data_IF_401582184832
#
_entry.id   IF_401582184832
#
_cell.length_a   1.000
_cell.length_b   1.000
_cell.length_c   1.000
_cell.angle_alpha   90.00
_cell.angle_beta   90.00
_cell.angle_gamma   90.00
#
_symmetry.space_group_name_H-M   'P 1'
#
loop_
_entity.id
_entity.type
_entity.pdbx_description
1 polymer ?
#
# COMPACT_ATOMS: atom_id res chain seq x y z
N UNK A 1 1.24 -13.50 1.65
CA UNK A 1 0.11 -13.49 2.84
C UNK A 1 0.53 -13.76 4.25
N UNK A 2 0.81 -15.23 4.44
CA UNK A 2 0.96 -16.28 5.58
C UNK A 2 2.65 -14.97 6.02
N UNK A 3 3.81 -14.63 5.12
CA UNK A 3 4.69 -14.11 5.62
C UNK A 3 4.91 -12.90 6.19
N UNK A 4 3.25 -12.05 5.95
CA UNK A 4 3.27 -10.96 7.06
C UNK A 4 2.70 -11.62 7.86
N UNK A 5 1.95 -12.18 8.46
CA UNK A 5 1.70 -12.85 9.97
C UNK A 5 2.16 -13.13 10.61
N UNK A 6 3.41 -14.17 9.59
CA UNK A 6 4.89 -14.83 10.24
C UNK A 6 5.68 -13.64 10.65
N UNK A 7 5.77 -12.78 9.98
CA UNK A 7 6.74 -11.52 10.98
C UNK A 7 6.13 -11.13 11.80
N UNK A 8 4.99 -10.70 11.85
CA UNK A 8 4.35 -10.25 13.13
C UNK A 8 4.36 -11.15 14.45
N UNK A 9 4.50 -12.48 14.00
CA UNK A 9 4.33 -13.23 15.12
C UNK A 9 6.07 -13.55 15.49
N UNK A 10 6.67 -13.77 14.74
CA UNK A 10 8.11 -13.48 14.68
C UNK A 10 8.41 -12.10 15.89
N UNK A 11 8.14 -10.79 15.07
CA UNK A 11 8.33 -9.99 16.15
C UNK A 11 8.18 -9.89 17.41
N UNK A 12 6.56 -10.22 17.84
CA UNK A 12 6.37 -10.56 18.89
C UNK A 12 6.54 -11.78 19.90
N UNK A 13 7.56 -12.73 19.52
CA UNK A 13 8.20 -13.91 20.03
C UNK A 13 9.60 -13.56 20.41
N UNK A 14 10.42 -12.46 19.90
CA UNK A 14 11.57 -12.23 20.39
C UNK A 14 11.38 -10.99 21.17
N UNK A 15 10.45 -10.07 21.00
CA UNK A 15 9.92 -8.93 22.08
C UNK A 15 10.39 -9.36 23.36
N UNK A 16 10.61 -8.33 24.44
CA UNK A 16 11.14 -9.29 26.01
C UNK A 16 12.15 -10.01 26.21
N UNK A 17 13.01 -9.92 24.86
CA UNK A 17 14.87 -10.64 24.83
C UNK A 17 15.18 -9.48 25.40
N UNK A 18 17.06 -9.70 25.44
CA UNK A 18 18.07 -9.21 25.66
C UNK A 18 18.20 -7.71 24.11
N UNK A 19 17.78 -8.05 23.14
CA UNK A 19 17.79 -7.00 21.89
C UNK A 19 16.75 -5.78 22.49
N UNK A 20 17.48 -4.51 22.48
CA UNK A 20 16.48 -3.44 22.69
C UNK A 20 15.81 -3.28 21.51
N UNK A 21 16.36 -3.03 20.58
CA UNK A 21 15.94 -3.11 18.87
C UNK A 21 14.28 -3.64 18.76
N UNK A 22 14.14 -4.33 19.00
CA UNK A 22 13.22 -5.34 19.05
C UNK A 22 12.15 -4.85 19.89
N UNK A 23 12.09 -4.56 21.36
CA UNK A 23 11.47 -4.01 21.88
C UNK A 23 11.32 -2.64 21.98
N UNK A 24 11.55 -1.81 21.06
CA UNK A 24 11.12 -0.42 20.75
C UNK A 24 10.14 -0.15 19.32
N UNK A 25 9.57 -1.89 18.50
CA UNK A 25 8.83 -1.61 17.79
C UNK A 25 7.27 -1.70 18.75
N UNK A 26 6.39 -1.14 18.09
CA UNK A 26 5.10 -0.95 19.10
C UNK A 26 4.16 -1.67 18.02
N UNK A 27 3.75 -3.30 18.60
CA UNK A 27 2.92 -3.64 17.70
C UNK A 27 1.34 -3.70 18.30
N UNK A 28 1.44 -2.61 18.75
CA UNK A 28 -0.54 -2.32 19.21
C UNK A 28 -0.89 -0.99 18.19
N UNK A 29 0.04 -0.80 17.19
CA UNK A 29 0.16 0.45 16.09
C UNK A 29 0.60 -0.16 14.76
N UNK A 30 0.51 -0.89 13.84
CA UNK A 30 0.54 -1.68 12.37
C UNK A 30 0.00 -1.14 11.35
N UNK A 31 0.86 -0.57 10.84
CA UNK A 31 0.27 0.05 9.18
C UNK A 31 0.94 -0.80 8.20
N UNK A 32 0.71 -1.67 7.17
CA UNK A 32 1.04 -1.99 6.04
C UNK A 32 0.93 -1.13 5.03
N UNK A 33 2.04 -1.51 4.12
CA UNK A 33 1.77 -0.47 2.82
C UNK A 33 2.88 -1.75 1.87
N UNK A 34 2.37 -1.94 0.51
CA UNK A 34 2.70 -1.98 -1.12
C UNK A 34 2.66 -1.58 -1.99
N UNK A 35 3.71 -1.57 -3.04
CA UNK A 35 3.54 -1.49 -4.21
C UNK A 35 3.25 -2.73 -5.00
N UNK A 36 2.26 -2.32 -5.91
CA UNK A 36 2.08 -3.37 -7.36
C UNK A 36 1.34 -4.44 -6.23
N UNK A 37 1.97 -5.96 -7.12
CA UNK A 37 1.57 -6.94 -6.22
C UNK A 37 1.64 -7.33 -4.43
N UNK A 38 2.43 -6.08 -4.20
CA UNK A 38 2.75 -5.53 -2.72
C UNK A 38 1.08 -4.88 -2.21
N UNK A 39 1.00 -4.24 -3.03
CA UNK A 39 -0.69 -3.06 -2.52
C UNK A 39 -1.70 -4.50 -2.39
N UNK A 40 -1.72 -5.55 -3.48
CA UNK A 40 -3.05 -6.76 -3.53
C UNK A 40 -2.63 -7.16 -2.09
N UNK A 41 -1.10 -7.74 -1.49
CA UNK A 41 -0.69 -8.12 -0.37
C UNK A 41 -1.32 -7.75 0.52
N UNK A 42 -0.71 -6.34 0.31
CA UNK A 42 -1.44 -5.26 1.64
C UNK A 42 -2.94 -5.52 2.19
N UNK A 43 -3.04 -5.11 0.79
CA UNK A 43 -5.29 -5.34 0.92
C UNK A 43 -5.64 -6.54 1.78
N UNK A 44 -5.19 -7.77 1.08
CA UNK A 44 -5.58 -9.27 1.95
C UNK A 44 -5.21 -9.20 2.99
N UNK A 45 -3.86 -8.87 2.95
CA UNK A 45 -3.60 -9.21 4.92
C UNK A 45 -4.47 -8.34 5.83
N UNK A 46 -4.41 -6.91 5.44
CA UNK A 46 -5.81 -5.89 6.46
C UNK A 46 -7.04 -6.57 6.18
N UNK A 47 -7.29 -7.53 5.15
CA UNK A 47 -8.35 -7.87 5.16
C UNK A 47 -9.00 -9.09 6.43
N UNK A 48 -7.55 -9.74 6.59
CA UNK A 48 -7.32 -11.63 7.76
C UNK A 48 -6.94 -11.24 8.85
N UNK A 49 -5.90 -10.09 8.71
CA UNK A 49 -5.23 -9.89 10.12
C UNK A 49 -5.45 -9.11 11.09
N UNK A 50 -5.78 -8.84 12.50
CA UNK A 50 -6.64 -8.23 13.11
C UNK A 50 -5.47 -7.09 13.54
N UNK A 51 -4.29 -7.67 13.30
CA UNK A 51 -3.37 -6.88 14.30
C UNK A 51 -3.25 -5.35 13.12
N UNK A 52 -3.51 -5.18 11.98
CA UNK A 52 -2.93 -4.66 11.23
C UNK A 52 -4.22 -3.52 11.13
N UNK A 53 -3.67 -2.16 11.21
CA UNK A 53 -4.98 -0.96 11.85
C UNK A 53 -4.98 -0.21 10.64
N UNK A 54 -3.95 0.19 9.93
CA UNK A 54 -3.91 0.70 8.68
C UNK A 54 -3.26 0.49 7.29
N UNK A 55 -3.67 0.77 5.99
CA UNK A 55 -3.60 -0.09 4.47
C UNK A 55 -3.33 1.06 3.70
N UNK A 56 -2.26 1.35 2.95
CA UNK A 56 -1.64 2.18 1.58
C UNK A 56 -1.45 0.98 0.34
N UNK A 57 -2.34 1.09 -0.33
CA UNK A 57 -1.58 0.27 -1.79
C UNK A 57 -1.02 1.47 -2.29
N UNK A 58 0.03 1.35 -2.96
CA UNK A 58 0.67 2.30 -3.66
C UNK A 58 0.45 1.34 -5.58
N UNK A 59 -0.27 1.78 -6.47
CA UNK A 59 -0.35 1.39 -7.61
C UNK A 59 -0.26 -0.33 -7.51
N UNK A 60 -1.53 -0.23 -6.37
CA UNK A 60 -1.61 -2.24 -6.06
C UNK A 60 -2.32 -2.96 -7.13
N UNK A 61 -2.06 -4.15 -7.78
CA UNK A 61 -2.51 -4.98 -8.63
C UNK A 61 -3.62 -5.81 -7.73
N UNK A 62 -4.76 -5.36 -8.13
CA UNK A 62 -6.11 -5.62 -7.25
C UNK A 62 -7.04 -7.29 -7.89
N UNK A 63 -6.59 -7.60 -9.55
CA UNK A 63 -7.04 -8.65 -9.92
C UNK A 63 -7.16 -9.75 -9.57
N UNK A 64 -5.54 -10.07 -9.02
CA UNK A 64 -5.52 -11.47 -8.60
C UNK A 64 -6.30 -11.69 -7.07
N UNK A 65 -6.90 -10.07 -6.45
CA UNK A 65 -7.53 -10.43 -5.30
C UNK A 65 -8.98 -11.53 -5.16
N UNK A 66 -9.28 -12.21 -4.34
CA UNK A 66 -10.50 -12.88 -4.40
C UNK A 66 -11.67 -12.17 -4.25
N UNK A 67 -12.41 -12.15 -4.96
CA UNK A 67 -13.94 -11.30 -5.25
C UNK A 67 -14.47 -11.17 -3.79
N UNK A 68 -14.34 -12.41 -3.10
CA UNK A 68 -14.73 -12.35 -1.75
C UNK A 68 -14.31 -11.19 -0.48
N UNK A 69 -13.03 -11.24 -1.04
CA UNK A 69 -12.58 -9.59 -0.08
C UNK A 69 -13.00 -8.39 -0.54
N UNK A 70 -12.70 -8.48 -1.72
CA UNK A 70 -13.11 -7.25 -2.68
C UNK A 70 -14.74 -6.70 -2.66
N UNK A 71 -15.64 -7.43 -2.32
CA UNK A 71 -17.02 -7.27 -2.21
C UNK A 71 -17.22 -7.17 -0.71
N UNK A 72 -16.36 -7.13 0.57
CA UNK A 72 -16.43 -7.76 1.57
C UNK A 72 -15.86 -5.87 2.17
N UNK A 73 -15.08 -5.34 1.37
CA UNK A 73 -14.23 -4.16 1.36
C UNK A 73 -13.41 -4.33 2.96
N UNK A 74 -12.98 -3.68 3.26
CA UNK A 74 -11.85 -3.44 4.67
C UNK A 74 -12.11 -2.53 5.94
N UNK A 75 -12.45 -3.11 6.67
CA UNK A 75 -12.45 -2.70 7.94
C UNK A 75 -11.83 -1.83 8.78
N UNK A 76 -10.17 -1.03 8.46
CA UNK A 76 -8.91 -0.34 8.47
C UNK A 76 -9.00 0.46 7.66
N UNK A 77 -8.16 1.71 8.27
CA UNK A 77 -8.56 3.20 6.91
C UNK A 77 -7.02 2.43 5.82
N UNK A 78 -8.05 3.08 4.96
CA UNK A 78 -7.36 2.41 3.71
C UNK A 78 -6.86 4.00 2.37
N UNK A 79 -5.61 3.65 2.35
CA UNK A 79 -5.42 4.96 0.89
C UNK A 79 -4.72 4.44 -0.39
N UNK A 80 -5.69 4.64 -1.44
CA UNK A 80 -4.81 4.03 -2.94
C UNK A 80 -4.22 5.01 -3.13
N UNK A 81 -2.81 5.01 -4.08
CA UNK A 81 -2.66 5.93 -4.60
C UNK A 81 -2.02 5.26 -5.69
N UNK A 82 -2.05 5.51 -7.30
CA UNK A 82 -1.89 5.19 -8.26
C UNK A 82 -1.77 6.20 -9.28
N UNK A 83 -1.47 5.55 -11.31
CA UNK A 83 -1.75 6.27 -11.78
C UNK A 83 -2.86 6.40 -12.83
N UNK A 84 -3.45 7.34 -13.46
CA UNK A 84 -4.20 7.35 -14.27
C UNK A 84 -4.77 5.74 -15.09
N UNK A 85 -3.85 4.97 -15.53
CA UNK A 85 -4.64 4.45 -16.39
C UNK A 85 -4.01 2.64 -15.75
N UNK A 86 -4.42 1.70 -15.65
CA UNK A 86 -4.23 0.57 -15.82
C UNK A 86 -4.58 -0.14 -16.99
N UNK A 87 -3.45 -0.76 -17.56
CA UNK A 87 -4.02 -1.67 -18.86
C UNK A 87 -4.94 -2.73 -18.57
N UNK A 88 -5.36 -3.34 -17.40
CA UNK A 88 -6.82 -3.82 -16.96
C UNK A 88 -7.51 -3.01 -16.56
N UNK A 89 -9.08 -3.21 -17.05
CA UNK A 89 -9.66 -2.27 -16.39
C UNK A 89 -10.19 -3.13 -14.66
N UNK A 90 -10.37 -4.11 -15.05
CA UNK A 90 -10.69 -4.68 -13.90
C UNK A 90 -9.72 -4.40 -12.43
N UNK A 91 -9.26 -4.12 -12.71
CA UNK A 91 -8.34 -3.31 -11.40
C UNK A 91 -8.86 -2.20 -10.52
N UNK A 92 -9.25 -1.42 -11.10
CA UNK A 92 -9.89 -0.18 -11.03
C UNK A 92 -11.65 -0.41 -10.84
N UNK A 93 -12.20 -1.60 -11.32
CA UNK A 93 -13.64 -1.94 -11.07
C UNK A 93 -13.52 -2.69 -9.85
N UNK A 94 -12.41 -3.55 -9.07
CA UNK A 94 -12.12 -4.28 -8.36
C UNK A 94 -11.96 -3.11 -6.42
N UNK A 95 -11.14 -2.11 -7.29
CA UNK A 95 -10.81 -0.95 -6.29
C UNK A 95 -11.89 -0.18 -5.92
N UNK A 96 -13.03 0.36 -6.77
CA UNK A 96 -14.39 0.84 -6.60
C UNK A 96 -15.20 -0.15 -5.76
N UNK A 97 -15.07 -1.46 -6.35
CA UNK A 97 -16.04 -2.07 -5.33
C UNK A 97 -15.73 -2.35 -4.11
N UNK A 98 -13.86 -2.46 -3.89
CA UNK A 98 -13.26 -2.19 -2.59
C UNK A 98 -13.69 -1.18 -1.58
N UNK A 99 -13.28 -0.24 -1.99
CA UNK A 99 -14.11 1.38 -1.47
C UNK A 99 -15.15 1.46 -0.78
N UNK A 100 -16.19 1.14 -2.00
CA UNK A 100 -17.17 1.51 -1.72
C UNK A 100 -18.02 0.63 -0.54
N UNK A 101 -17.40 -1.01 -0.06
CA UNK A 101 -17.52 -1.70 0.63
C UNK A 101 -17.07 -1.37 1.62
N UNK A 102 -15.95 -0.99 1.96
CA UNK A 102 -15.34 -0.54 3.22
C UNK A 102 -15.88 0.11 4.40
N UNK A 103 -15.72 -0.45 5.64
CA UNK A 103 -16.65 0.28 6.59
C UNK A 103 -15.83 1.25 7.33
N UNK A 104 -14.48 1.44 6.93
CA UNK A 104 -13.55 2.66 7.44
C UNK A 104 -13.15 3.44 6.43
N UNK A 105 -12.65 4.39 6.60
CA UNK A 105 -12.09 5.28 5.71
C UNK A 105 -11.23 4.57 4.58
N UNK A 106 -11.86 4.57 3.52
CA UNK A 106 -10.99 4.70 2.33
C UNK A 106 -11.01 5.65 1.03
N UNK A 107 -9.32 6.14 0.44
CA UNK A 107 -9.36 7.20 -0.05
C UNK A 107 -8.74 6.91 -1.65
N UNK A 108 -8.82 7.27 -2.83
CA UNK A 108 -8.52 6.96 -3.89
C UNK A 108 -7.98 8.16 -4.42
N UNK A 109 -6.55 8.00 -4.71
CA UNK A 109 -5.36 9.17 -5.17
C UNK A 109 -5.38 8.89 -6.47
N UNK A 110 -5.83 9.17 -7.71
CA UNK A 110 -4.87 9.19 -8.64
C UNK A 110 -3.84 10.16 -9.34
N UNK A 111 -2.97 10.08 -9.70
CA UNK A 111 -1.97 11.18 -9.72
C UNK A 111 -1.84 11.25 -11.32
N UNK A 112 -2.19 12.48 -11.96
CA UNK A 112 -1.73 12.49 -13.52
C UNK A 112 -0.26 12.75 -13.83
N UNK A 113 0.04 11.98 -14.62
CA UNK A 113 1.50 11.90 -15.24
C UNK A 113 2.30 10.65 -14.87
N UNK A 114 1.95 10.37 -13.55
CA UNK A 114 2.65 9.05 -13.31
C UNK A 114 2.54 7.24 -13.79
N UNK A 115 2.93 6.96 -13.95
CA UNK A 115 3.14 5.44 -13.82
C UNK A 115 3.93 4.41 -13.16
N UNK A 116 3.10 3.12 -13.68
CA UNK A 116 3.48 1.86 -12.61
C UNK A 116 4.63 1.81 -11.31
N UNK A 117 5.75 2.03 -12.26
CA UNK A 117 7.04 1.92 -11.41
C UNK A 117 7.67 3.63 -11.17
N UNK A 118 6.81 4.50 -10.87
CA UNK A 118 6.90 5.85 -10.30
C UNK A 118 6.69 5.78 -8.81
N UNK A 119 5.80 4.30 -8.24
CA UNK A 119 5.84 3.87 -7.27
C UNK A 119 6.59 3.38 -6.35
N UNK A 120 7.47 2.81 -7.44
CA UNK A 120 9.29 2.54 -6.66
C UNK A 120 10.44 3.21 -6.54
N UNK A 121 11.06 3.11 -6.29
CA UNK A 121 12.72 3.58 -6.30
C UNK A 121 13.15 3.38 -7.70
N UNK A 122 12.60 2.59 -9.04
CA UNK A 122 13.01 2.19 -9.94
C UNK A 122 13.23 3.71 -11.40
N UNK A 123 12.54 4.89 -10.82
CA UNK A 123 12.78 5.74 -11.42
C UNK A 123 13.93 6.39 -11.04
N UNK A 124 14.57 6.49 -9.44
CA UNK A 124 15.77 7.00 -9.27
C UNK A 124 17.05 6.56 -9.22
N UNK A 125 17.18 5.10 -9.98
CA UNK A 125 18.09 4.19 -10.71
C UNK A 125 18.58 4.52 -11.68
N UNK A 126 17.42 5.01 -12.94
CA UNK A 126 17.69 5.47 -13.96
C UNK A 126 17.26 6.79 -14.52
N UNK A 127 17.89 7.18 -14.62
CA UNK A 127 17.81 9.29 -15.28
C UNK A 127 16.67 8.94 -16.42
N UNK A 128 17.09 8.15 -17.56
CA UNK A 128 16.71 7.70 -18.65
C UNK A 128 14.93 7.21 -18.89
N UNK A 129 14.83 6.64 -17.41
CA UNK A 129 13.31 5.86 -17.24
C UNK A 129 12.07 6.85 -18.09
N UNK A 130 11.89 7.58 -17.81
CA UNK A 130 10.86 8.27 -19.00
C UNK A 130 11.01 8.46 -20.18
N UNK A 131 12.46 8.49 -20.69
CA UNK A 131 12.32 8.38 -21.94
C UNK A 131 12.42 7.45 -22.81
N UNK A 132 12.68 5.94 -21.57
CA UNK A 132 12.03 4.12 -22.13
C UNK A 132 10.68 4.25 -22.08
N UNK A 133 10.09 5.37 -21.35
CA UNK A 133 8.12 5.01 -21.06
C UNK A 133 8.24 4.25 -19.52
N UNK A 134 9.44 3.82 -18.90
CA UNK A 134 9.01 3.10 -17.56
C UNK A 134 8.35 4.21 -16.96
N UNK A 135 8.86 5.34 -16.31
CA UNK A 135 8.34 6.37 -15.35
C UNK A 135 7.37 7.57 -16.35
N UNK A 136 6.30 8.53 -15.41
CA UNK A 136 5.70 9.20 -16.07
C UNK A 136 6.08 10.72 -16.63
N UNK A 137 5.96 11.43 -16.61
CA UNK A 137 6.26 12.94 -16.94
C UNK A 137 6.15 13.74 -15.44
N UNK A 138 5.45 13.25 -14.61
CA UNK A 138 5.43 14.20 -13.25
C UNK A 138 7.07 14.26 -13.19
N UNK A 139 7.01 15.61 -12.54
CA UNK A 139 8.55 15.32 -11.93
C UNK A 139 8.52 14.68 -10.71
N UNK A 140 9.89 13.95 -11.11
CA UNK A 140 10.38 12.90 -9.77
C UNK A 140 10.79 13.39 -8.39
N UNK A 141 10.76 13.99 -8.05
CA UNK A 141 11.11 15.30 -6.59
C UNK A 141 9.99 15.68 -5.80
N UNK A 142 9.06 16.30 -6.97
CA UNK A 142 7.39 16.67 -6.36
C UNK A 142 6.76 16.07 -6.28
N UNK A 143 6.87 14.42 -7.00
CA UNK A 143 6.35 13.37 -6.67
C UNK A 143 6.70 12.66 -5.21
N UNK A 144 7.67 12.04 -5.23
CA UNK A 144 8.52 12.19 -3.93
C UNK A 144 7.58 12.35 -3.14
N UNK A 145 8.30 13.85 -2.65
CA UNK A 145 7.59 14.68 -2.18
C UNK A 145 6.19 14.80 -1.32
N UNK A 146 5.25 14.34 -2.31
CA UNK A 146 4.01 14.34 -2.27
C UNK A 146 3.66 12.57 -2.02
N UNK A 147 3.89 11.39 -2.45
CA UNK A 147 4.18 9.97 -1.83
C UNK A 147 4.59 10.36 -0.41
N UNK A 148 5.67 11.20 0.13
CA UNK A 148 6.60 11.04 1.04
C UNK A 148 5.35 11.33 2.33
N UNK A 149 4.72 12.59 1.74
CA UNK A 149 3.78 13.20 2.81
C UNK A 149 2.83 12.49 2.76
N UNK A 150 1.87 12.31 2.25
CA UNK A 150 0.81 11.40 2.28
C UNK A 150 0.95 10.11 2.71
N UNK A 151 1.48 9.54 2.43
CA UNK A 151 2.04 8.05 3.54
C UNK A 151 2.56 8.37 4.82
N UNK A 152 3.05 9.59 5.35
CA UNK A 152 3.74 9.96 7.15
C UNK A 152 2.04 10.44 7.36
N UNK A 153 1.47 11.39 7.03
CA UNK A 153 -0.12 12.27 7.28
C UNK A 153 -0.95 10.89 7.28
N UNK A 154 -0.91 9.96 6.47
CA UNK A 154 -1.95 8.72 6.66
C UNK A 154 -1.51 7.86 7.61
N UNK A 155 -0.81 7.55 8.14
CA UNK A 155 -0.24 6.82 9.18
C UNK A 155 -0.08 7.44 10.35
N UNK A 156 0.33 8.27 10.31
CA UNK A 156 -0.14 9.36 11.98
C UNK A 156 -1.69 9.77 12.67
N UNK A 157 -2.26 9.39 11.14
CA UNK A 157 -3.94 9.93 11.64
C UNK A 157 -4.32 9.04 11.84
N UNK A 158 -3.93 7.84 11.20
CA UNK A 158 -4.46 6.30 11.55
C UNK A 158 -4.04 4.89 12.52
N UNK A 159 -2.88 5.53 13.01
CA UNK A 159 -1.66 4.91 13.87
C UNK A 159 -1.73 5.14 15.27
#
# INVERSE_FOLDING_TARGET
>A
MADVSFVLDYIKDIQGGDDSFWNMIDLERVGIMGHSFGGGTAIVASSRDTRLDACIALDGWLVPIEQSIIKKGLKVPFLFMGQTYWPNQVNYENLDTLIAASTASAEKLILDGTKHFDYSDTPQFNSASSKFGISGTMDLDELRILLNSRIVSFFELNL
#
